data_IF_251489161467
#
_entry.id   IF_251489161467
#
_cell.length_a   1.000
_cell.length_b   1.000
_cell.length_c   1.000
_cell.angle_alpha   90.00
_cell.angle_beta   90.00
_cell.angle_gamma   90.00
#
_symmetry.space_group_name_H-M   'P 1'
#
loop_
_entity.id
_entity.type
_entity.pdbx_description
1 polymer ?
#
# COMPACT_ATOMS: atom_id res chain seq x y z
N UNK A 1 -10.91 16.53 -35.21
CA UNK A 1 -9.02 16.72 -34.80
C UNK A 1 -8.53 15.47 -34.03
N UNK A 2 -8.94 15.69 -32.52
CA UNK A 2 -8.80 14.46 -31.87
C UNK A 2 -9.35 12.93 -32.57
N UNK A 3 -9.98 12.65 -33.40
CA UNK A 3 -10.44 11.55 -34.28
C UNK A 3 -9.38 11.17 -34.90
N UNK A 4 -8.34 11.75 -35.45
CA UNK A 4 -7.43 11.44 -36.37
C UNK A 4 -6.15 10.88 -35.74
N UNK A 5 -5.74 11.27 -34.50
CA UNK A 5 -4.93 11.10 -33.43
C UNK A 5 -4.92 9.56 -32.69
N UNK A 6 -3.87 8.87 -32.58
CA UNK A 6 -4.22 7.89 -31.33
C UNK A 6 -4.87 8.10 -30.58
N UNK A 7 -4.95 7.43 -29.65
CA UNK A 7 -5.85 7.29 -28.34
C UNK A 7 -5.01 7.96 -27.06
N UNK A 8 -3.53 7.12 -27.38
CA UNK A 8 -2.53 7.79 -26.30
C UNK A 8 -2.06 9.25 -26.36
N UNK A 9 -1.95 9.44 -27.54
CA UNK A 9 -1.56 10.76 -27.85
C UNK A 9 -2.78 11.70 -27.41
N UNK A 10 -3.90 11.44 -27.65
CA UNK A 10 -5.20 12.16 -27.65
C UNK A 10 -5.05 12.26 -25.95
N UNK A 11 -5.02 11.26 -25.28
CA UNK A 11 -5.02 11.12 -23.53
C UNK A 11 -3.91 11.88 -23.26
N UNK A 12 -2.70 12.13 -23.55
CA UNK A 12 -1.73 12.68 -23.40
C UNK A 12 -1.95 14.21 -23.37
N UNK A 13 -2.35 14.69 -24.15
CA UNK A 13 -2.71 15.79 -25.01
C UNK A 13 -3.95 16.69 -23.35
N UNK A 14 -5.07 15.09 -23.13
CA UNK A 14 -5.91 15.72 -22.15
C UNK A 14 -4.92 15.92 -20.72
N UNK A 15 -4.25 14.94 -20.67
CA UNK A 15 -3.61 14.62 -19.14
C UNK A 15 -3.05 16.52 -18.75
N UNK A 16 -2.79 17.44 -20.19
CA UNK A 16 -1.96 18.85 -19.83
C UNK A 16 -3.16 19.64 -19.20
N UNK A 17 -4.69 19.67 -19.39
CA UNK A 17 -5.76 20.16 -19.61
C UNK A 17 -6.01 20.60 -17.73
N UNK A 18 -6.37 21.44 -17.57
CA UNK A 18 -7.34 21.81 -16.22
C UNK A 18 -8.57 20.93 -16.48
N UNK A 19 -9.14 20.83 -14.91
CA UNK A 19 -10.31 20.09 -14.45
C UNK A 19 -11.72 21.04 -15.34
N UNK A 20 -11.42 22.60 -15.21
CA UNK A 20 -12.58 23.38 -16.26
C UNK A 20 -12.15 23.12 -17.68
N UNK A 21 -10.95 23.01 -18.27
CA UNK A 21 -11.27 22.84 -19.54
C UNK A 21 -11.39 21.31 -20.03
N UNK A 22 -11.15 20.15 -19.13
CA UNK A 22 -11.77 18.99 -19.31
C UNK A 22 -12.89 18.75 -19.24
N UNK A 23 -13.92 19.55 -18.48
CA UNK A 23 -15.48 19.50 -18.17
C UNK A 23 -15.68 20.27 -19.87
N UNK A 24 -15.11 21.44 -20.22
CA UNK A 24 -15.58 22.19 -21.68
C UNK A 24 -15.28 20.96 -22.81
N UNK A 25 -14.12 20.69 -22.65
CA UNK A 25 -13.77 19.27 -23.76
C UNK A 25 -14.60 17.69 -23.95
N UNK A 26 -15.10 17.75 -22.36
CA UNK A 26 -16.63 16.45 -22.47
C UNK A 26 -17.61 17.22 -22.63
N UNK A 27 -18.34 18.20 -23.08
CA UNK A 27 -19.22 18.75 -24.22
C UNK A 27 -19.02 18.76 -25.33
N UNK A 28 -18.05 18.53 -26.36
CA UNK A 28 -17.74 18.83 -27.19
C UNK A 28 -18.32 17.97 -28.16
N UNK A 29 -18.47 16.57 -28.01
CA UNK A 29 -18.69 15.25 -29.20
C UNK A 29 -18.24 14.00 -28.40
N UNK A 30 -19.32 12.73 -28.62
CA UNK A 30 -19.01 11.62 -27.82
C UNK A 30 -17.91 11.43 -27.57
N UNK A 31 -16.99 11.14 -28.73
CA UNK A 31 -15.36 11.11 -28.55
C UNK A 31 -14.76 11.48 -27.31
N UNK A 32 -14.69 12.84 -27.45
CA UNK A 32 -14.29 13.84 -26.68
C UNK A 32 -14.86 13.49 -25.04
N UNK A 33 -16.02 13.22 -24.91
CA UNK A 33 -16.87 12.87 -23.64
C UNK A 33 -16.02 11.49 -22.99
N UNK A 34 -15.57 10.69 -24.04
CA UNK A 34 -14.99 9.70 -23.92
C UNK A 34 -13.80 9.84 -23.00
N UNK A 35 -13.14 10.69 -23.43
CA UNK A 35 -11.28 10.53 -23.49
C UNK A 35 -11.46 11.74 -22.17
N UNK A 36 -12.25 12.43 -22.47
CA UNK A 36 -12.08 13.80 -21.24
C UNK A 36 -12.37 13.14 -19.66
N UNK A 37 -13.50 12.75 -19.97
CA UNK A 37 -13.79 11.94 -19.10
C UNK A 37 -13.47 10.78 -18.06
N UNK A 38 -12.36 9.75 -18.98
CA UNK A 38 -11.13 9.07 -18.70
C UNK A 38 -10.22 9.77 -18.23
N UNK A 39 -9.97 10.50 -18.40
CA UNK A 39 -8.95 11.50 -17.58
C UNK A 39 -9.16 12.04 -16.34
N UNK A 40 -10.59 12.95 -16.08
CA UNK A 40 -11.18 13.72 -15.09
C UNK A 40 -11.53 12.63 -13.74
N UNK A 41 -11.95 11.35 -13.94
CA UNK A 41 -12.54 10.55 -13.11
C UNK A 41 -11.12 9.54 -13.14
N UNK A 42 -9.85 9.47 -13.68
CA UNK A 42 -8.59 8.85 -12.95
C UNK A 42 -7.62 8.76 -11.61
N UNK A 43 -7.96 10.18 -11.12
CA UNK A 43 -7.27 10.77 -10.07
C UNK A 43 -8.68 11.72 -9.39
N UNK A 44 -9.77 11.13 -9.28
CA UNK A 44 -10.29 11.93 -8.07
C UNK A 44 -9.86 13.15 -7.05
N UNK A 45 -10.04 14.30 -6.94
CA UNK A 45 -9.49 15.03 -6.26
C UNK A 45 -10.64 15.20 -5.36
N UNK A 46 -10.63 14.67 -3.88
CA UNK A 46 -11.83 13.89 -2.97
C UNK A 46 -11.14 14.77 -2.33
N UNK A 47 -11.29 16.15 -1.76
CA UNK A 47 -10.62 17.40 -0.89
C UNK A 47 -11.68 17.63 0.43
N UNK A 48 -13.31 17.25 0.11
CA UNK A 48 -13.73 17.43 0.29
C UNK A 48 -15.22 16.90 1.06
N UNK A 49 -16.51 16.74 1.67
CA UNK A 49 -17.63 15.85 1.97
C UNK A 49 -18.35 16.22 0.64
N UNK A 50 -18.52 17.64 0.36
CA UNK A 50 -19.79 17.52 -0.97
C UNK A 50 -18.79 17.00 -2.10
N UNK A 51 -17.77 16.90 -1.99
CA UNK A 51 -16.65 16.18 -3.30
C UNK A 51 -16.75 14.51 -3.40
N UNK A 52 -16.87 13.52 -1.98
CA UNK A 52 -17.54 12.56 -1.29
C UNK A 52 -18.41 12.09 -2.30
N UNK A 53 -19.54 12.35 -1.44
CA UNK A 53 -21.28 12.70 -2.21
C UNK A 53 -21.37 12.84 -3.76
N UNK A 54 -20.84 13.90 -4.24
CA UNK A 54 -20.72 13.97 -5.84
C UNK A 54 -19.76 12.70 -6.31
N UNK A 55 -18.82 12.35 -5.54
CA UNK A 55 -18.34 10.88 -6.28
C UNK A 55 -19.36 9.77 -5.66
N UNK A 56 -20.14 9.53 -5.12
CA UNK A 56 -21.13 7.98 -4.72
C UNK A 56 -22.16 8.50 -6.10
N UNK A 57 -22.32 9.46 -6.84
CA UNK A 57 -23.60 9.37 -7.71
C UNK A 57 -22.82 9.05 -9.18
N UNK A 58 -21.74 9.00 -9.43
CA UNK A 58 -20.77 8.68 -10.60
C UNK A 58 -21.35 7.45 -11.13
N UNK A 59 -21.16 7.44 -12.55
CA UNK A 59 -22.05 6.49 -13.53
C UNK A 59 -20.85 5.15 -13.20
N UNK A 60 -21.46 4.02 -13.74
CA UNK A 60 -20.67 2.31 -13.70
C UNK A 60 -19.25 2.90 -14.58
N UNK A 61 -19.59 3.72 -15.63
CA UNK A 61 -18.68 3.98 -16.99
C UNK A 61 -17.73 4.97 -16.22
N UNK A 62 -17.75 5.87 -15.03
CA UNK A 62 -16.66 6.68 -14.83
C UNK A 62 -15.92 5.75 -13.61
N UNK A 63 -17.00 5.27 -12.70
CA UNK A 63 -16.09 4.32 -11.83
C UNK A 63 -15.26 3.28 -12.43
N UNK A 64 -15.48 3.14 -13.44
CA UNK A 64 -14.51 2.25 -14.47
C UNK A 64 -12.80 2.84 -15.01
N UNK A 65 -12.90 4.31 -14.50
CA UNK A 65 -12.04 4.88 -15.42
C UNK A 65 -10.99 5.06 -14.08
N UNK A 66 -11.31 5.00 -12.60
CA UNK A 66 -11.07 5.53 -11.70
C UNK A 66 -9.46 4.71 -11.55
N UNK A 67 -8.67 5.06 -11.59
CA UNK A 67 -6.95 4.19 -10.90
C UNK A 67 -6.48 4.95 -9.90
N UNK A 68 -7.01 5.65 -9.20
CA UNK A 68 -6.11 6.43 -8.16
C UNK A 68 -7.54 6.69 -6.67
N UNK A 69 -7.63 5.93 -5.93
CA UNK A 69 -8.50 6.84 -4.68
C UNK A 69 -7.64 7.21 -3.28
N UNK A 70 -7.68 8.66 -3.45
CA UNK A 70 -6.75 8.89 -2.08
C UNK A 70 -7.80 9.50 -1.38
N UNK A 71 -8.43 8.93 0.35
CA UNK A 71 -9.17 9.28 1.14
C UNK A 71 -8.53 9.95 2.19
N UNK A 72 -6.58 10.28 2.17
CA UNK A 72 -6.30 11.09 3.29
C UNK A 72 -7.21 12.35 3.95
N UNK A 73 -7.45 13.03 3.15
CA UNK A 73 -7.87 14.53 3.22
C UNK A 73 -9.38 14.71 4.27
N UNK A 74 -9.91 13.13 3.69
CA UNK A 74 -11.41 13.11 4.23
C UNK A 74 -11.90 11.62 5.02
N UNK A 75 -10.76 11.14 5.12
CA UNK A 75 -10.82 9.73 6.04
C UNK A 75 -12.04 9.78 6.72
N UNK A 76 -12.39 10.69 7.85
CA UNK A 76 -13.28 10.55 8.82
C UNK A 76 -14.80 10.60 8.34
N UNK A 77 -14.90 10.50 7.19
CA UNK A 77 -16.71 10.64 6.48
C UNK A 77 -16.38 9.31 5.79
N UNK A 78 -15.18 8.29 5.19
CA UNK A 78 -15.77 7.58 4.98
C UNK A 78 -16.00 6.29 5.54
N UNK A 79 -16.69 5.49 5.27
CA UNK A 79 -17.60 4.49 6.29
C UNK A 79 -17.92 3.28 5.05
N UNK A 80 -18.36 2.32 5.01
CA UNK A 80 -18.73 0.95 4.65
C UNK A 80 -20.11 1.61 4.30
N UNK A 81 -20.93 2.05 3.84
CA UNK A 81 -22.32 2.53 3.21
C UNK A 81 -21.58 3.35 1.89
N UNK A 82 -20.43 4.10 1.75
CA UNK A 82 -20.19 4.57 0.44
C UNK A 82 -19.82 3.92 -0.32
N UNK A 83 -18.90 2.63 0.19
CA UNK A 83 -18.16 1.40 -0.68
C UNK A 83 -18.98 0.88 -1.41
N UNK A 84 -20.56 0.67 -0.59
CA UNK A 84 -21.32 -0.16 -1.58
C UNK A 84 -21.87 0.64 -3.01
N UNK A 85 -21.57 1.58 -3.29
CA UNK A 85 -21.83 2.43 -4.03
C UNK A 85 -20.82 2.79 -5.05
N UNK A 86 -19.67 2.01 -5.15
CA UNK A 86 -18.53 1.93 -5.95
C UNK A 86 -18.34 0.59 -6.56
N UNK A 87 -19.32 -0.12 -6.78
CA UNK A 87 -19.27 -1.37 -7.49
C UNK A 87 -18.29 -1.68 -8.25
N UNK A 88 -18.13 -0.85 -9.27
CA UNK A 88 -17.02 -1.10 -10.75
C UNK A 88 -15.85 -0.17 -10.27
N UNK A 89 -15.10 0.09 -9.20
CA UNK A 89 -14.15 0.49 -9.47
C UNK A 89 -13.24 -0.97 -9.43
N UNK A 90 -12.80 -1.41 -10.67
CA UNK A 90 -11.74 -2.29 -10.67
C UNK A 90 -10.60 -2.57 -11.76
N UNK A 91 -9.99 -1.16 -11.69
CA UNK A 91 -8.99 -0.86 -12.65
C UNK A 91 -7.74 0.16 -11.25
N UNK A 92 -8.14 0.05 -10.22
CA UNK A 92 -7.25 1.08 -8.94
C UNK A 92 -5.76 0.09 -9.36
N UNK A 93 -4.96 1.45 -9.65
CA UNK A 93 -3.84 1.21 -9.14
C UNK A 93 -3.19 1.90 -8.02
N UNK A 94 -4.08 2.86 -7.50
CA UNK A 94 -3.16 3.67 -5.90
C UNK A 94 -4.54 3.23 -5.31
N UNK A 95 -4.56 2.81 -4.28
CA UNK A 95 -5.50 3.33 -2.90
C UNK A 95 -4.75 3.39 -1.57
N UNK A 96 -5.47 4.85 -0.93
CA UNK A 96 -4.88 5.07 -0.01
C UNK A 96 -6.51 5.13 0.63
N UNK A 97 -6.65 4.60 1.80
CA UNK A 97 -7.73 4.32 2.92
C UNK A 97 -7.16 4.62 4.32
N UNK A 98 -5.88 5.31 4.56
CA UNK A 98 -5.45 5.77 5.59
C UNK A 98 -6.06 6.44 6.58
N UNK A 99 -6.34 6.06 8.08
CA UNK A 99 -6.97 6.19 8.71
C UNK A 99 -8.50 6.54 8.68
N UNK A 100 -9.08 5.55 7.79
CA UNK A 100 -10.17 4.93 7.16
C UNK A 100 -10.90 4.33 8.72
N UNK A 101 -11.25 4.38 9.58
CA UNK A 101 -11.59 3.65 10.99
C UNK A 101 -12.80 3.30 10.54
N UNK A 102 -13.66 3.88 10.49
CA UNK A 102 -14.82 3.60 9.90
C UNK A 102 -15.53 2.12 8.41
N UNK A 103 -14.16 2.24 8.50
CA UNK A 103 -14.12 1.06 7.30
C UNK A 103 -13.98 -0.39 7.95
N UNK A 104 -14.51 -1.47 7.82
CA UNK A 104 -14.61 -2.79 8.00
C UNK A 104 -13.97 -3.63 6.99
N UNK A 105 -13.10 -4.88 7.40
CA UNK A 105 -12.55 -5.02 7.19
C UNK A 105 -13.85 -6.06 5.28
N UNK A 106 -14.90 -6.10 5.49
CA UNK A 106 -16.11 -6.75 5.08
C UNK A 106 -16.21 -5.92 3.84
N UNK A 107 -16.32 -4.45 4.02
CA UNK A 107 -16.04 -3.48 3.22
C UNK A 107 -14.57 -3.23 2.29
N UNK A 108 -13.58 -3.65 2.87
CA UNK A 108 -12.15 -3.25 2.15
C UNK A 108 -11.59 -4.63 1.11
N UNK A 109 -12.13 -5.93 1.66
CA UNK A 109 -12.21 -6.87 0.97
C UNK A 109 -12.91 -6.68 -0.45
N UNK A 110 -14.06 -6.69 -1.14
CA UNK A 110 -13.97 -5.87 -2.32
C UNK A 110 -13.03 -5.31 -3.18
N UNK A 111 -12.77 -4.54 -3.02
CA UNK A 111 -11.62 -3.24 -3.49
C UNK A 111 -10.77 -4.08 -3.57
N UNK A 112 -9.90 -4.79 -2.43
CA UNK A 112 -8.60 -5.58 -3.55
C UNK A 112 -9.28 -6.55 -4.18
N UNK A 113 -10.14 -7.26 -3.99
CA UNK A 113 -10.15 -8.77 -4.71
C UNK A 113 -10.54 -7.97 -5.82
N UNK A 114 -11.70 -7.37 -6.46
CA UNK A 114 -12.03 -6.36 -8.01
C UNK A 114 -10.62 -5.89 -8.21
N UNK A 115 -8.95 -6.05 -7.72
CA UNK A 115 -8.67 -4.72 -8.59
C UNK A 115 -6.61 -5.39 -8.15
N UNK A 116 -7.04 -6.97 -8.22
CA UNK A 116 -5.82 -7.51 -6.94
C UNK A 116 -4.66 -7.46 -8.45
N UNK A 117 -4.89 -7.66 -9.91
CA UNK A 117 -4.01 -7.69 -11.02
C UNK A 117 -3.44 -6.06 -11.33
N UNK A 118 -4.30 -5.30 -10.77
CA UNK A 118 -4.05 -3.84 -11.06
C UNK A 118 -3.24 -2.81 -10.12
N UNK A 119 -3.37 -3.39 -8.52
CA UNK A 119 -3.03 -2.85 -7.44
C UNK A 119 -1.20 -2.38 -7.49
N UNK A 120 -0.81 -1.21 -7.38
CA UNK A 120 0.36 -1.33 -7.60
C UNK A 120 1.07 -0.88 -5.59
N UNK A 121 0.18 0.09 -5.34
CA UNK A 121 0.28 1.29 -4.08
C UNK A 121 -1.28 0.79 -3.09
N UNK A 122 -0.92 0.43 -2.01
CA UNK A 122 -1.82 0.01 -1.35
C UNK A 122 -1.54 0.52 0.17
N UNK A 123 -2.00 1.34 0.98
CA UNK A 123 -1.95 2.22 2.27
C UNK A 123 -3.52 1.74 2.91
N UNK A 124 -3.35 1.27 4.46
CA UNK A 124 -4.52 0.86 5.14
C UNK A 124 -3.74 1.05 6.60
N UNK A 125 -3.00 2.31 6.20
CA UNK A 125 -2.53 2.61 7.92
C UNK A 125 -3.80 3.16 8.84
N UNK A 126 -3.26 2.86 10.21
CA UNK A 126 -4.59 3.03 11.11
C UNK A 126 -5.78 1.85 10.48
N UNK A 127 -6.23 1.17 9.78
CA UNK A 127 -7.68 0.96 9.71
C UNK A 127 -7.27 -0.67 10.27
N UNK A 128 -8.35 -1.50 10.83
CA UNK A 128 -8.60 -2.45 11.02
C UNK A 128 -8.78 -3.58 9.96
N UNK A 129 -8.15 -4.35 9.57
CA UNK A 129 -7.81 -5.59 8.73
C UNK A 129 -8.65 -7.22 9.26
N UNK A 130 -8.54 -8.12 8.20
CA UNK A 130 -8.69 -9.55 8.92
C UNK A 130 -8.18 -10.15 7.88
N UNK A 131 -7.94 -11.67 8.27
CA UNK A 131 -6.48 -12.51 7.86
C UNK A 131 -6.93 -12.53 5.96
N UNK A 132 -8.29 -12.50 5.64
CA UNK A 132 -9.07 -12.67 4.33
C UNK A 132 -8.28 -11.32 3.59
N UNK A 133 -8.56 -10.30 4.51
CA UNK A 133 -7.97 -8.82 3.83
C UNK A 133 -6.36 -9.20 3.26
N UNK A 134 -5.89 -10.03 4.32
CA UNK A 134 -4.21 -10.10 4.40
C UNK A 134 -3.64 -11.21 2.90
N UNK A 135 -5.06 -12.23 3.00
CA UNK A 135 -4.27 -13.04 2.34
C UNK A 135 -5.14 -12.70 0.65
N UNK A 136 -5.86 -11.68 0.21
CA UNK A 136 -6.16 -11.17 -0.91
C UNK A 136 -5.12 -10.11 -1.01
N UNK A 137 -4.10 -9.41 0.14
CA UNK A 137 -3.27 -8.67 -0.40
C UNK A 137 -1.88 -9.49 -0.57
N UNK A 138 -1.53 -10.46 0.04
CA UNK A 138 -0.85 -11.62 -0.27
C UNK A 138 -0.87 -11.64 -2.05
N UNK A 139 -1.90 -12.31 -2.43
CA UNK A 139 -2.62 -12.53 -3.62
C UNK A 139 -1.84 -11.26 -5.07
N UNK A 140 -2.32 -10.03 -4.43
CA UNK A 140 -1.75 -8.92 -5.16
C UNK A 140 -0.24 -8.72 -5.15
N UNK A 141 0.39 -8.95 -3.92
CA UNK A 141 1.94 -8.59 -4.46
C UNK A 141 2.50 -9.81 -5.12
N UNK A 142 2.38 -10.84 -5.38
CA UNK A 142 2.43 -11.61 -6.30
C UNK A 142 1.82 -11.54 -7.70
N UNK A 143 1.24 -10.30 -7.84
CA UNK A 143 1.07 -9.78 -9.41
C UNK A 143 2.06 -9.30 -9.67
N UNK A 144 1.29 -7.14 -8.72
CA UNK A 144 2.10 -6.23 -9.43
C UNK A 144 1.61 -5.35 -7.94
N UNK A 145 1.64 -5.40 -6.73
CA UNK A 145 1.75 -4.82 -6.03
C UNK A 145 3.21 -4.36 -5.36
N UNK A 146 3.38 -3.08 -5.12
CA UNK A 146 5.17 -2.79 -5.26
C UNK A 146 5.07 -2.25 -3.93
N UNK A 147 3.95 -1.53 -2.98
CA UNK A 147 4.13 -0.60 -2.09
C UNK A 147 2.40 -0.74 -1.22
N UNK A 148 3.24 -1.41 0.21
CA UNK A 148 2.20 -1.62 0.76
C UNK A 148 2.17 -1.02 2.46
N UNK A 149 1.71 -0.58 2.81
CA UNK A 149 1.88 0.30 4.07
C UNK A 149 0.53 -0.06 5.12
N UNK A 150 0.92 -0.72 6.33
CA UNK A 150 0.02 -1.42 7.27
C UNK A 150 0.08 -0.78 8.17
N UNK A 151 0.89 -0.44 8.38
CA UNK A 151 1.25 0.97 9.69
C UNK A 151 0.22 0.78 10.78
N UNK A 152 0.42 0.73 12.11
CA UNK A 152 -0.67 0.77 13.23
C UNK A 152 -1.76 0.09 12.40
N UNK A 153 -1.91 -1.23 11.91
CA UNK A 153 -3.30 -2.01 11.50
C UNK A 153 -3.27 -2.85 12.67
N UNK A 154 -4.89 -2.99 13.12
CA UNK A 154 -5.38 -4.16 13.93
C UNK A 154 -6.13 -5.27 13.08
N UNK A 155 -5.48 -6.74 13.44
CA UNK A 155 -6.27 -8.16 12.70
C UNK A 155 -7.43 -8.32 13.55
N UNK A 156 -8.52 -8.63 12.80
CA UNK A 156 -9.44 -9.14 13.32
C UNK A 156 -10.07 -10.59 13.15
N UNK A 157 -10.32 -11.68 13.56
CA UNK A 157 -10.46 -11.55 14.92
C UNK A 157 -9.34 -11.66 15.85
N UNK A 158 -9.19 -10.40 16.90
CA UNK A 158 -8.34 -10.38 18.08
C UNK A 158 -8.50 -11.29 19.04
N UNK A 159 -8.59 -12.78 18.83
CA UNK A 159 -8.90 -13.51 19.80
C UNK A 159 -7.68 -13.69 20.97
N UNK A 160 -6.10 -13.39 20.57
CA UNK A 160 -5.47 -12.71 21.48
C UNK A 160 -4.18 -11.89 20.70
N UNK A 161 -3.65 -11.40 21.87
CA UNK A 161 -2.45 -10.28 21.36
C UNK A 161 -1.69 -11.51 21.39
N UNK A 162 -1.38 -12.67 21.44
CA UNK A 162 -0.41 -13.67 21.18
C UNK A 162 -0.24 -14.61 20.00
N UNK A 163 -1.90 -13.83 19.33
CA UNK A 163 -1.86 -14.87 17.92
C UNK A 163 -0.71 -14.68 16.88
N UNK A 164 0.50 -15.41 17.14
CA UNK A 164 1.43 -15.09 16.08
C UNK A 164 1.02 -15.85 15.17
N UNK A 165 2.16 -15.08 14.16
CA UNK A 165 1.70 -15.49 11.93
C UNK A 165 0.65 -14.60 11.42
N UNK A 166 0.35 -13.69 11.36
CA UNK A 166 -1.25 -13.17 11.34
C UNK A 166 -0.54 -13.00 9.60
N UNK A 167 1.26 -12.72 9.37
CA UNK A 167 1.09 -12.82 8.43
C UNK A 167 1.63 -13.87 6.95
N UNK A 168 1.27 -14.95 7.98
CA UNK A 168 1.14 -16.70 7.68
C UNK A 168 0.02 -16.38 6.20
N UNK A 169 -0.91 -15.62 6.90
CA UNK A 169 -2.34 -15.80 5.52
C UNK A 169 -1.96 -14.69 4.28
N UNK A 170 -1.27 -14.11 3.92
CA UNK A 170 -0.57 -12.91 3.29
C UNK A 170 0.97 -13.49 2.84
N UNK A 171 1.99 -14.71 3.36
CA UNK A 171 3.36 -14.97 3.31
C UNK A 171 2.79 -16.49 3.19
N UNK A 172 2.48 -16.86 1.98
CA UNK A 172 2.69 -18.59 1.84
C UNK A 172 4.18 -19.44 1.28
N UNK A 173 4.50 -19.51 2.26
CA UNK A 173 5.88 -20.39 1.97
C UNK A 173 5.72 -21.38 0.85
N UNK A 174 4.76 -22.12 0.96
CA UNK A 174 4.77 -23.26 -0.07
C UNK A 174 4.50 -22.86 -1.70
N UNK A 175 4.28 -21.39 -1.71
CA UNK A 175 4.40 -20.94 -3.54
C UNK A 175 5.59 -20.23 -3.57
N UNK A 176 6.53 -20.89 -4.92
CA UNK A 176 7.89 -20.32 -5.50
C UNK A 176 7.27 -18.79 -5.95
N UNK A 177 8.03 -17.98 -5.34
CA UNK A 177 8.63 -16.56 -5.02
C UNK A 177 8.06 -15.85 -6.32
N UNK A 178 6.88 -15.00 -6.32
CA UNK A 178 6.54 -14.07 -7.42
C UNK A 178 6.00 -12.93 -6.75
N UNK A 179 6.68 -12.83 -5.84
CA UNK A 179 5.98 -11.81 -5.04
C UNK A 179 7.28 -10.38 -5.34
N UNK A 180 6.34 -9.00 -5.72
CA UNK A 180 6.92 -7.74 -6.30
C UNK A 180 7.38 -6.92 -5.66
N UNK A 181 6.56 -6.99 -3.87
CA UNK A 181 6.54 -6.02 -3.19
C UNK A 181 8.38 -5.47 -2.91
N UNK A 182 8.21 -4.09 -3.05
CA UNK A 182 9.60 -3.37 -3.07
C UNK A 182 9.70 -2.85 -1.53
N UNK A 183 8.37 -1.41 -1.28
CA UNK A 183 8.45 -1.24 0.03
C UNK A 183 6.86 -2.04 0.92
N UNK A 184 7.13 -2.21 2.11
CA UNK A 184 6.73 -2.42 3.13
C UNK A 184 6.66 -1.73 4.58
N UNK A 185 5.61 -1.24 4.69
CA UNK A 185 5.33 0.04 6.55
C UNK A 185 4.69 -0.92 7.12
N UNK A 186 5.18 -1.72 8.52
CA UNK A 186 4.63 -2.21 9.28
C UNK A 186 4.95 -1.84 10.86
N UNK A 187 5.26 -0.31 10.66
CA UNK A 187 5.34 0.67 12.08
C UNK A 187 3.90 0.56 12.69
N UNK A 188 4.45 0.52 14.03
CA UNK A 188 3.30 0.57 15.08
C UNK A 188 2.59 -0.62 15.06
N UNK A 189 2.37 -2.07 14.59
CA UNK A 189 2.06 -3.47 14.65
C UNK A 189 2.46 -3.84 15.79
N UNK A 190 1.70 -3.45 16.48
CA UNK A 190 2.03 -4.41 18.26
C UNK A 190 2.20 -6.28 17.57
N UNK A 191 1.59 -7.20 16.34
CA UNK A 191 1.84 -8.00 16.11
C UNK A 191 3.03 -8.84 14.92
N UNK A 192 3.45 -7.33 15.53
CA UNK A 192 5.34 -8.10 14.07
C UNK A 192 6.24 -8.47 15.42
N UNK A 193 6.70 -9.51 15.11
CA UNK A 193 7.26 -10.27 15.54
C UNK A 193 8.72 -10.76 14.83
N UNK A 194 9.57 -11.65 15.59
CA UNK A 194 10.88 -12.02 14.93
C UNK A 194 10.28 -12.99 13.82
N UNK A 195 9.25 -13.98 13.57
CA UNK A 195 9.04 -14.25 12.88
C UNK A 195 8.30 -14.10 11.71
N UNK A 196 7.47 -12.66 11.87
CA UNK A 196 7.25 -12.27 11.26
C UNK A 196 8.32 -11.67 9.56
N UNK A 197 9.27 -10.93 10.61
CA UNK A 197 10.47 -10.43 9.91
C UNK A 197 11.43 -11.72 9.40
N UNK A 198 11.15 -13.05 9.59
CA UNK A 198 11.67 -13.80 9.38
C UNK A 198 10.89 -14.58 7.93
N UNK A 199 9.49 -14.80 7.80
CA UNK A 199 8.33 -15.03 7.09
C UNK A 199 8.70 -13.67 5.74
N UNK A 200 9.04 -12.70 6.18
CA UNK A 200 9.26 -11.30 4.58
C UNK A 200 10.49 -11.82 4.60
N UNK A 201 11.52 -12.19 5.00
CA UNK A 201 12.90 -12.19 4.45
C UNK A 201 12.64 -13.92 3.75
N UNK A 202 12.03 -14.87 3.84
CA UNK A 202 11.88 -15.81 2.40
C UNK A 202 10.86 -15.84 1.60
N UNK A 203 9.48 -14.63 1.93
CA UNK A 203 8.40 -14.73 0.81
C UNK A 203 8.52 -13.30 -0.09
N UNK A 204 9.42 -12.55 0.51
CA UNK A 204 9.67 -11.20 -0.30
C UNK A 204 10.70 -10.76 -0.98
N UNK A 205 11.40 -11.68 -2.40
CA UNK A 205 12.90 -11.80 -2.41
C UNK A 205 13.15 -10.47 -3.07
N UNK A 206 12.11 -9.44 -3.46
CA UNK A 206 12.69 -8.18 -4.18
C UNK A 206 11.90 -7.05 -3.35
N UNK A 207 12.01 -7.17 -1.66
CA UNK A 207 12.13 -5.95 -0.65
C UNK A 207 13.20 -5.00 -0.99
N UNK A 208 12.61 -4.10 -1.03
CA UNK A 208 13.85 -2.95 -1.18
C UNK A 208 13.75 -2.20 0.18
N UNK A 209 12.52 -1.67 0.80
CA UNK A 209 12.54 -0.30 2.02
C UNK A 209 11.87 -1.44 2.76
N UNK A 210 12.27 -1.37 4.12
CA UNK A 210 11.04 -2.02 5.31
C UNK A 210 11.34 -1.26 6.26
N UNK A 211 9.74 -1.09 6.87
CA UNK A 211 9.78 0.16 7.84
C UNK A 211 8.91 -0.59 9.44
N UNK A 212 9.81 -0.92 10.20
CA UNK A 212 9.52 -1.87 11.40
C UNK A 212 9.28 -0.81 12.78
N UNK A 213 9.31 0.55 12.80
CA UNK A 213 9.21 1.28 13.69
C UNK A 213 8.32 0.92 14.81
N UNK A 214 8.69 1.40 16.12
CA UNK A 214 7.93 0.61 17.38
C UNK A 214 7.27 -0.97 17.45
N UNK A 215 7.78 -1.73 16.76
CA UNK A 215 7.76 -3.01 16.26
C UNK A 215 8.47 -4.01 17.98
N UNK A 216 8.18 -3.57 19.00
CA UNK A 216 9.15 -4.30 20.24
C UNK A 216 9.56 -5.72 20.32
N UNK A 217 8.54 -6.77 19.58
CA UNK A 217 8.73 -7.84 19.68
C UNK A 217 9.68 -8.33 18.74
N UNK A 218 10.77 -8.02 18.20
CA UNK A 218 11.29 -8.10 16.96
C UNK A 218 13.06 -8.08 17.55
N UNK A 219 13.62 -9.06 17.23
CA UNK A 219 14.68 -9.62 18.14
C UNK A 219 16.06 -9.58 16.63
N UNK A 220 17.30 -9.26 17.43
CA UNK A 220 18.52 -9.17 16.28
C UNK A 220 18.66 -10.09 15.53
N UNK A 221 18.20 -11.57 15.48
CA UNK A 221 18.83 -12.71 15.36
C UNK A 221 17.71 -12.36 13.94
N UNK A 222 16.12 -12.20 13.70
CA UNK A 222 15.79 -11.99 12.62
C UNK A 222 16.10 -10.88 11.65
N UNK A 223 16.84 -9.72 12.73
CA UNK A 223 17.28 -8.81 11.26
C UNK A 223 18.21 -9.53 10.58
N UNK A 224 19.32 -10.23 11.22
CA UNK A 224 20.32 -10.86 10.46
C UNK A 224 19.92 -11.80 9.37
N UNK A 225 18.99 -12.64 10.17
CA UNK A 225 18.21 -13.36 8.67
C UNK A 225 17.41 -12.68 7.72
N UNK A 226 16.90 -11.32 8.10
CA UNK A 226 16.47 -10.87 7.17
C UNK A 226 17.27 -9.87 6.08
N UNK A 227 18.88 -9.51 6.45
CA UNK A 227 19.16 -8.97 5.71
C UNK A 227 20.78 -9.92 4.92
N UNK A 228 20.47 -11.10 5.72
CA UNK A 228 21.32 -12.38 4.77
C UNK A 228 20.26 -13.05 3.67
N UNK A 229 19.16 -12.90 3.58
CA UNK A 229 18.15 -13.52 2.52
C UNK A 229 17.44 -12.77 1.51
N UNK A 230 17.88 -11.22 1.82
CA UNK A 230 17.61 -10.26 1.28
C UNK A 230 18.68 -9.60 0.23
N UNK A 231 18.79 -9.86 -1.54
CA UNK A 231 19.40 -9.54 -2.37
C UNK A 231 19.14 -7.60 -2.96
N UNK A 232 17.91 -7.44 -2.17
CA UNK A 232 17.56 -5.75 -2.85
C UNK A 232 17.21 -5.35 -1.78
N UNK A 233 17.37 -5.47 -0.69
CA UNK A 233 16.93 -4.57 0.26
C UNK A 233 17.97 -3.67 0.53
N UNK A 234 17.61 -2.12 -0.02
CA UNK A 234 18.41 -0.87 0.24
C UNK A 234 18.44 -0.27 1.61
N UNK A 235 16.96 -0.32 2.67
CA UNK A 235 16.85 0.39 3.87
C UNK A 235 15.99 -0.54 4.58
N UNK A 236 16.29 -0.28 5.55
CA UNK A 236 15.97 -0.60 7.04
C UNK A 236 15.67 0.20 8.04
N UNK A 237 14.07 0.70 8.17
CA UNK A 237 14.06 1.41 9.41
C UNK A 237 13.37 0.83 10.64
N UNK A 238 14.13 0.48 11.82
CA UNK A 238 13.40 0.18 13.22
C UNK A 238 14.13 0.84 14.40
N UNK A 239 13.93 1.65 13.82
CA UNK A 239 13.61 3.15 15.02
C UNK A 239 12.67 2.61 16.39
N UNK A 240 12.91 3.11 17.32
CA UNK A 240 11.92 3.01 18.54
C UNK A 240 12.16 1.65 18.49
N UNK A 241 12.76 0.86 17.91
CA UNK A 241 12.93 -0.64 18.87
C UNK A 241 14.25 -0.88 19.70
N UNK A 242 14.04 -1.51 20.58
CA UNK A 242 15.25 -2.35 21.57
C UNK A 242 16.23 -3.54 21.10
N UNK A 243 16.01 -3.72 19.42
CA UNK A 243 16.33 -4.57 18.08
C UNK A 243 18.16 -4.69 18.59
N UNK A 244 18.80 -3.08 18.22
CA UNK A 244 19.80 -2.83 17.85
C UNK A 244 20.79 -2.22 19.43
N UNK A 245 21.51 -2.83 19.72
CA UNK A 245 21.68 -2.10 21.67
C UNK A 245 23.22 -1.28 21.21
N UNK A 246 23.79 -1.35 20.13
CA UNK A 246 25.21 -0.54 19.82
C UNK A 246 25.13 -0.07 17.89
N UNK A 247 26.00 1.08 18.25
CA UNK A 247 27.02 1.28 16.60
C UNK A 247 27.41 0.37 15.72
N UNK A 248 28.09 -0.34 16.45
CA UNK A 248 29.04 -1.86 16.15
C UNK A 248 28.17 -3.08 15.75
N UNK A 249 27.10 -3.28 16.57
CA UNK A 249 25.62 -4.14 15.65
C UNK A 249 25.16 -3.63 14.57
N UNK A 250 25.39 -2.46 14.91
CA UNK A 250 24.74 -1.90 12.89
C UNK A 250 25.49 -2.04 12.14
N UNK A 251 26.79 -1.47 12.29
CA UNK A 251 27.97 -1.90 11.43
C UNK A 251 27.95 -3.03 10.91
N UNK A 252 28.15 -4.26 11.64
CA UNK A 252 28.62 -5.33 11.52
C UNK A 252 27.35 -5.78 10.51
N UNK A 253 25.91 -5.62 10.55
CA UNK A 253 24.62 -6.27 9.92
C UNK A 253 25.07 -5.14 8.61
N UNK A 254 26.17 -4.08 8.38
CA UNK A 254 25.77 -3.53 7.10
C UNK A 254 27.13 -3.95 6.54
N UNK A 255 28.07 -4.57 6.93
CA UNK A 255 29.13 -4.85 6.62
C UNK A 255 28.74 -6.82 6.24
N UNK A 256 27.86 -7.34 6.06
CA UNK A 256 26.87 -8.33 6.28
C UNK A 256 26.09 -8.77 5.13
N UNK A 257 25.79 -7.28 4.82
CA UNK A 257 24.27 -7.18 3.88
C UNK A 257 24.93 -6.95 2.68
N UNK A 258 24.73 -7.53 1.73
CA UNK A 258 25.11 -6.95 -0.05
C UNK A 258 24.74 -6.00 -0.07
N UNK A 259 23.29 -6.10 0.09
CA UNK A 259 22.47 -4.74 -0.47
C UNK A 259 22.16 -3.74 0.03
N UNK A 260 22.00 -3.72 1.16
CA UNK A 260 21.71 -2.14 2.33
C UNK A 260 22.74 -1.25 2.41
N UNK A 261 22.46 -0.04 2.36
CA UNK A 261 22.94 1.19 1.85
C UNK A 261 22.10 1.99 3.28
N UNK A 262 21.22 1.76 4.02
CA UNK A 262 20.66 2.53 5.24
C UNK A 262 20.16 1.52 6.19
N UNK A 263 20.90 1.55 7.54
CA UNK A 263 20.08 1.03 8.45
C UNK A 263 19.34 2.23 9.57
N UNK A 264 18.60 2.70 9.80
CA UNK A 264 17.77 3.32 11.04
C UNK A 264 17.56 2.74 12.26
N UNK A 265 17.55 3.26 13.54
CA UNK A 265 17.83 2.44 14.81
C UNK A 265 17.89 3.90 15.93
N UNK A 266 17.30 2.82 17.06
CA UNK A 266 17.55 4.42 18.07
C UNK A 266 18.43 3.47 18.99
N UNK A 267 19.46 4.34 19.99
CA UNK A 267 20.17 4.01 20.62
C UNK A 267 20.48 4.97 21.80
N UNK A 268 20.23 4.47 23.24
CA UNK A 268 20.21 5.51 23.79
C UNK A 268 18.89 7.01 23.65
N UNK A 269 17.70 6.05 23.53
CA UNK A 269 16.70 7.35 23.34
C UNK A 269 16.98 8.21 21.66
N UNK A 270 18.70 7.75 21.26
CA UNK A 270 18.76 8.86 20.17
C UNK A 270 18.35 7.71 18.75
N UNK A 271 17.61 8.33 17.80
CA UNK A 271 17.33 7.80 16.62
C UNK A 271 19.03 8.01 16.11
N UNK A 272 19.30 7.00 15.18
CA UNK A 272 20.71 7.00 14.64
C UNK A 272 20.67 6.81 12.96
N UNK A 273 21.37 6.79 11.95
CA UNK A 273 21.43 6.27 11.17
C UNK A 273 22.91 6.19 10.55
N UNK A 274 22.91 4.88 9.46
CA UNK A 274 23.96 4.47 8.74
C UNK A 274 23.80 4.93 7.62
N UNK A 275 24.76 4.98 6.62
CA UNK A 275 24.84 4.71 4.99
C UNK A 275 26.30 4.62 4.69
N UNK A 276 26.19 3.39 3.68
CA UNK A 276 27.19 3.41 3.10
C UNK A 276 27.28 3.54 1.43
#
# INVERSE_FOLDING_TARGET
MIEKLPVEISTTVLDLLSTADLCEAACVDHCWNLLASSVLYRYPALNSVHQLYSFTQISEKEQSCVQNLDFSRIYQHVADKLLVSWRRLSNLKCVNLAKCTYLTPAAILPLIQSNICHLHTLVLANCTISNAVLHWIGQATRQNLKFLDLSNTMIKPCASIDAANHLDSMLDSTTVTKADLRHLDLSFCTWVDGRTVENIAHCLPKLECVILQWCNQIKLKSINILVQNQNSLGTIDIRHTETIESIEQASEIMENAASLKRIMFTYKTTSTEIVS
#
